data_IF_746577751612
#
_entry.id   IF_746577751612
#
_cell.length_a   1.000
_cell.length_b   1.000
_cell.length_c   1.000
_cell.angle_alpha   90.00
_cell.angle_beta   90.00
_cell.angle_gamma   90.00
#
_symmetry.space_group_name_H-M   'P 1'
#
loop_
_entity.id
_entity.type
_entity.pdbx_description
1 polymer ?
#
# COMPACT_ATOMS: atom_id res chain seq x y z
N UNK A 1 4.15 -13.85 4.98
CA UNK A 1 2.93 -13.70 4.18
C UNK A 1 1.94 -15.00 4.47
N UNK A 2 1.99 -15.67 5.07
CA UNK A 2 0.62 -16.97 5.25
C UNK A 2 -0.04 -16.47 5.90
N UNK A 3 0.64 -15.42 7.09
CA UNK A 3 -0.30 -15.12 8.33
C UNK A 3 -1.61 -14.58 7.98
N UNK A 4 -2.12 -14.44 8.00
CA UNK A 4 -4.00 -14.49 8.06
C UNK A 4 -3.75 -13.04 8.84
N UNK A 5 -3.54 -12.87 9.60
CA UNK A 5 -3.64 -11.66 10.99
C UNK A 5 -2.70 -9.91 9.92
N UNK A 6 -1.63 -10.76 9.38
CA UNK A 6 -0.56 -9.88 8.31
C UNK A 6 -1.77 -9.43 7.00
N UNK A 7 -2.38 -10.69 6.23
CA UNK A 7 -2.79 -10.38 5.17
C UNK A 7 -3.97 -9.04 5.73
N UNK A 8 -4.71 -9.68 6.78
CA UNK A 8 -5.78 -9.20 7.13
C UNK A 8 -5.68 -7.47 7.07
N UNK A 9 -4.84 -7.13 7.97
CA UNK A 9 -4.24 -5.75 8.08
C UNK A 9 -3.98 -5.24 7.30
N UNK A 10 -3.01 -5.73 6.38
CA UNK A 10 -2.53 -5.26 5.69
C UNK A 10 -3.16 -4.86 3.76
N UNK A 11 -4.53 -5.36 4.14
CA UNK A 11 -5.11 -5.44 2.66
C UNK A 11 -6.61 -4.49 3.20
N UNK A 12 -6.84 -4.37 4.42
CA UNK A 12 -8.36 -3.53 4.89
C UNK A 12 -7.99 -2.07 5.46
N UNK A 13 -6.09 -1.91 5.77
CA UNK A 13 -5.95 -0.61 6.01
C UNK A 13 -5.21 0.03 4.60
N UNK A 14 -5.67 -0.90 3.85
CA UNK A 14 -4.87 0.37 2.41
C UNK A 14 -6.03 0.26 1.59
N UNK A 15 -5.92 1.65 0.75
CA UNK A 15 -7.12 2.34 0.19
C UNK A 15 -6.89 1.21 -1.06
N UNK A 16 -5.84 0.85 -1.94
CA UNK A 16 -5.56 0.08 -2.42
C UNK A 16 -5.43 -1.59 -2.10
N UNK A 17 -6.62 -2.01 -1.89
CA UNK A 17 -7.20 -3.58 -1.15
C UNK A 17 -6.22 -4.73 -1.90
N UNK A 18 -5.13 -4.69 -1.62
CA UNK A 18 -4.44 -5.73 -1.98
C UNK A 18 -2.50 -5.62 -2.00
N UNK A 19 -2.06 -7.10 -0.92
CA UNK A 19 -1.06 -7.01 -0.80
C UNK A 19 -0.39 -6.28 -1.93
N UNK A 20 0.76 -4.84 -2.13
CA UNK A 20 2.08 -5.05 -3.31
C UNK A 20 3.11 -6.09 -3.62
N UNK A 21 3.07 -6.29 -4.88
CA UNK A 21 3.68 -7.41 -5.74
C UNK A 21 5.11 -6.84 -6.02
N UNK A 22 6.11 -7.59 -5.96
CA UNK A 22 7.64 -7.00 -6.69
C UNK A 22 7.32 -6.19 -7.95
N UNK A 23 6.63 -6.46 -8.88
CA UNK A 23 6.47 -5.52 -9.95
C UNK A 23 5.84 -4.40 -10.02
N UNK A 24 5.25 -3.83 -8.80
CA UNK A 24 5.10 -2.45 -8.75
C UNK A 24 5.80 -1.83 -8.35
N UNK A 25 7.11 -1.81 -7.46
CA UNK A 25 8.07 -1.51 -7.37
C UNK A 25 9.27 -1.45 -8.32
N UNK A 26 9.38 -2.79 -9.30
CA UNK A 26 10.05 -2.98 -10.25
C UNK A 26 9.55 -1.96 -11.36
N UNK A 27 8.43 -1.71 -11.58
CA UNK A 27 8.20 -1.12 -12.41
C UNK A 27 8.16 0.63 -12.35
N UNK A 28 8.15 0.85 -11.20
CA UNK A 28 8.46 2.96 -10.03
C UNK A 28 9.48 2.57 -10.55
N UNK A 29 10.64 1.90 -10.36
CA UNK A 29 12.32 1.92 -10.85
C UNK A 29 12.30 1.79 -11.87
N UNK A 30 11.60 1.05 -12.85
CA UNK A 30 11.45 1.26 -14.78
C UNK A 30 11.34 2.63 -14.97
N UNK A 31 10.35 3.13 -14.52
CA UNK A 31 9.91 4.57 -14.76
C UNK A 31 10.65 5.69 -14.31
N UNK A 32 11.13 5.53 -13.10
CA UNK A 32 12.54 6.57 -12.77
C UNK A 32 13.79 6.50 -13.35
N UNK A 33 13.87 5.50 -13.63
CA UNK A 33 14.91 5.52 -14.86
C UNK A 33 14.83 5.21 -16.31
N UNK A 34 13.86 5.66 -16.92
CA UNK A 34 13.34 5.85 -18.18
C UNK A 34 13.67 7.39 -18.39
N UNK A 35 13.53 7.61 -19.80
CA UNK A 35 13.52 9.03 -20.19
C UNK A 35 12.29 10.09 -18.87
N UNK A 36 11.39 9.56 -18.94
CA UNK A 36 10.50 10.33 -18.06
C UNK A 36 10.86 10.57 -16.88
N UNK A 37 11.61 9.74 -16.20
CA UNK A 37 11.87 10.03 -14.62
C UNK A 37 13.07 11.35 -14.57
N UNK A 38 13.61 11.98 -15.68
CA UNK A 38 14.72 12.79 -16.13
C UNK A 38 14.92 14.10 -15.07
N UNK A 39 13.61 14.31 -14.59
CA UNK A 39 13.56 15.54 -13.77
C UNK A 39 13.19 15.31 -12.51
N UNK A 40 13.10 14.13 -11.83
CA UNK A 40 12.62 13.47 -10.69
C UNK A 40 14.08 12.82 -9.80
N UNK A 41 14.27 14.11 -9.22
CA UNK A 41 15.22 13.85 -8.28
C UNK A 41 15.21 14.63 -6.61
N UNK A 42 16.02 13.82 -5.75
CA UNK A 42 15.94 14.08 -4.43
C UNK A 42 14.94 13.80 -3.64
N UNK A 43 13.94 13.11 -4.23
CA UNK A 43 12.43 12.73 -3.97
C UNK A 43 12.52 11.17 -3.31
N UNK A 44 11.42 11.22 -1.98
CA UNK A 44 11.19 9.45 -2.01
C UNK A 44 9.58 9.18 -2.37
N UNK A 45 10.02 8.04 -3.29
CA UNK A 45 8.39 7.61 -3.75
C UNK A 45 7.98 6.74 -3.09
N UNK A 46 7.03 6.60 -1.81
CA UNK A 46 6.05 5.67 -1.38
C UNK A 46 5.64 4.98 -2.09
N UNK A 47 5.64 3.68 -2.46
CA UNK A 47 4.59 2.57 -3.48
C UNK A 47 4.32 1.76 -2.63
N UNK A 48 3.24 1.83 -2.04
CA UNK A 48 2.45 1.34 -0.48
C UNK A 48 1.01 0.92 -0.77
N UNK A 49 -0.03 1.67 -1.67
CA UNK A 49 -0.98 1.65 -2.23
C UNK A 49 -1.44 2.37 -1.04
N UNK A 50 -1.31 3.41 -0.71
CA UNK A 50 -1.86 4.53 0.19
C UNK A 50 -1.63 4.42 1.80
N UNK A 51 -1.32 3.50 2.32
CA UNK A 51 -1.53 3.19 3.39
C UNK A 51 -1.13 4.28 4.41
N UNK A 52 0.46 4.79 4.59
CA UNK A 52 1.40 5.77 5.04
C UNK A 52 0.65 7.12 4.91
N UNK A 53 -0.33 7.27 3.57
CA UNK A 53 -0.56 8.44 3.57
C UNK A 53 -2.50 8.70 3.96
N UNK A 54 -3.07 7.47 4.63
CA UNK A 54 -4.11 7.79 4.59
C UNK A 54 -4.80 6.78 5.56
N UNK A 55 -5.37 7.52 6.33
CA UNK A 55 -6.27 6.68 7.70
C UNK A 55 -7.43 5.89 7.28
N UNK A 56 -7.23 5.04 6.14
CA UNK A 56 -8.22 4.09 5.63
C UNK A 56 -8.42 2.86 6.45
N UNK A 57 -9.94 2.71 6.09
CA UNK A 57 -10.58 1.97 7.25
C UNK A 57 -11.16 1.15 5.90
N UNK A 58 -11.05 -0.67 5.61
CA UNK A 58 -11.79 -0.92 4.34
C UNK A 58 -13.55 -0.90 5.47
N UNK A 59 -14.29 -0.90 4.59
CA UNK A 59 -15.90 -0.65 4.77
C UNK A 59 -16.18 -2.33 6.13
N UNK A 60 -15.16 -3.13 5.85
CA UNK A 60 -15.98 -4.32 7.05
C UNK A 60 -15.03 -3.97 8.28
N UNK A 61 -13.72 -3.22 8.22
CA UNK A 61 -13.63 -2.51 9.62
C UNK A 61 -14.13 -1.49 10.15
N UNK A 62 -14.81 -0.92 9.42
CA UNK A 62 -15.90 0.68 10.00
C UNK A 62 -16.94 0.06 10.01
N UNK A 63 -17.66 -1.38 9.73
CA UNK A 63 -19.06 -1.59 9.63
C UNK A 63 -18.62 -2.91 11.18
N UNK A 64 -17.35 -3.27 11.84
CA UNK A 64 -17.23 -4.37 12.31
C UNK A 64 -17.49 -3.69 14.62
N UNK A 65 -18.23 -4.59 15.03
CA UNK A 65 -18.95 -3.96 16.05
C UNK A 65 -17.51 -4.24 16.99
N UNK A 66 -17.24 -3.99 17.87
CA UNK A 66 -16.08 -3.54 18.65
C UNK A 66 -16.76 -4.47 19.91
N UNK A 67 -15.48 -5.62 20.38
CA UNK A 67 -15.38 -6.57 21.69
C UNK A 67 -15.16 -6.33 22.81
N UNK A 68 -15.40 -6.90 23.71
CA UNK A 68 -14.58 -6.12 25.22
C UNK A 68 -13.95 -7.41 25.10
N UNK A 69 -12.26 -7.00 25.84
CA UNK A 69 -11.59 -8.58 25.80
C UNK A 69 -11.50 -8.73 27.41
#
# INVERSE_FOLDING_TARGET
MQDERFRKINTEMTPHPRLGRVDDIASTVAFLCSPGGSFINGQTIVVDGGWSSTKYLSEFALSSRWTER
#
